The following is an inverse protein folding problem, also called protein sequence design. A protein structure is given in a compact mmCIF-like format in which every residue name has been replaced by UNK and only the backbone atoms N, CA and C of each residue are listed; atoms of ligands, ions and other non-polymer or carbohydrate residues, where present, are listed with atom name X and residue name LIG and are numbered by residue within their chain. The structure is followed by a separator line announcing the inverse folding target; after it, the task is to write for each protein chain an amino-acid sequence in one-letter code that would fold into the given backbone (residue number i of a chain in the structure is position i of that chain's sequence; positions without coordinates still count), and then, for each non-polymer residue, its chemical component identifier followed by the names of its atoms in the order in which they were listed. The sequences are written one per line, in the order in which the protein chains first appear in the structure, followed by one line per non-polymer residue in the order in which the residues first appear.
data_IF_029017343632
#
_entry.id   IF_029017343632
#
_cell.length_a   1.000
_cell.length_b   1.000
_cell.length_c   1.000
_cell.angle_alpha   90.00
_cell.angle_beta   90.00
_cell.angle_gamma   90.00
#
_symmetry.space_group_name_H-M   'P 1'
#
loop_
_entity.id
_entity.type
_entity.pdbx_description
1 polymer ?
#
# COMPACT_ATOMS: atom_id res chain seq x y z
N UNK A 1 9.57 9.51 -1.87
CA UNK A 1 8.94 9.41 -0.46
C UNK A 1 9.11 7.37 -0.52
N UNK A 2 8.85 7.90 1.11
CA UNK A 2 8.74 6.06 1.39
C UNK A 2 7.34 5.97 1.61
N UNK A 3 7.20 4.76 0.48
CA UNK A 3 5.75 4.32 -0.40
C UNK A 3 6.06 2.66 0.37
N UNK A 4 4.80 2.05 1.59
CA UNK A 4 4.72 1.04 1.51
C UNK A 4 3.38 -0.14 1.02
N UNK A 5 3.47 -0.71 0.98
CA UNK A 5 2.24 -1.48 0.73
C UNK A 5 1.77 -2.40 1.99
N UNK A 6 0.97 -2.83 2.61
CA UNK A 6 0.40 -3.35 3.81
C UNK A 6 -0.46 -4.43 3.66
N UNK A 7 -0.22 -5.55 3.31
CA UNK A 7 -1.32 -6.61 2.74
C UNK A 7 -1.18 -8.15 3.38
N UNK A 8 -1.77 -9.24 3.42
CA UNK A 8 -1.43 -10.71 3.98
C UNK A 8 -0.91 -10.96 2.45
N UNK A 9 -0.21 -12.41 2.94
CA UNK A 9 0.37 -12.90 1.91
C UNK A 9 -0.41 -13.25 0.52
N UNK A 10 -1.83 -13.84 0.96
CA UNK A 10 -2.73 -14.36 0.20
C UNK A 10 -3.78 -13.19 -0.16
N UNK A 11 -3.29 -12.05 0.00
CA UNK A 11 -4.13 -11.05 -0.93
C UNK A 11 -4.03 -10.87 -2.60
N UNK A 12 -4.77 -11.58 -3.16
CA UNK A 12 -4.92 -11.48 -4.72
C UNK A 12 -4.83 -9.79 -5.12
N UNK A 13 -5.44 -8.94 -4.58
CA UNK A 13 -5.73 -7.61 -4.88
C UNK A 13 -4.47 -6.79 -4.81
N UNK A 14 -3.08 -7.23 -3.85
CA UNK A 14 -1.82 -6.77 -3.51
C UNK A 14 -1.38 -6.86 -4.51
N UNK A 15 -1.47 -7.80 -5.58
CA UNK A 15 -0.61 -8.10 -6.91
C UNK A 15 -0.70 -6.63 -7.62
N UNK A 16 -2.02 -6.74 -8.31
CA UNK A 16 -2.39 -5.91 -8.97
C UNK A 16 -2.22 -4.23 -8.89
N UNK A 17 -2.16 -4.09 -7.11
CA UNK A 17 -2.42 -2.31 -6.56
C UNK A 17 -0.43 -2.79 -7.26
N UNK A 18 -0.03 -3.54 -6.50
CA UNK A 18 1.57 -3.21 -7.01
C UNK A 18 2.02 -2.89 -8.25
N UNK A 19 1.24 -3.95 -9.47
CA UNK A 19 1.68 -3.55 -10.95
C UNK A 19 1.43 -1.48 -11.50
N UNK A 20 0.26 -1.68 -10.94
CA UNK A 20 -0.61 -0.19 -10.87
C UNK A 20 0.49 0.81 -10.46
N UNK A 21 1.51 0.93 -9.21
CA UNK A 21 2.33 1.84 -8.54
C UNK A 21 4.23 1.36 -9.66
N UNK A 22 4.26 0.38 -10.01
CA UNK A 22 4.89 -0.22 -11.15
C UNK A 22 5.13 0.92 -11.94
N UNK A 23 3.59 0.61 -13.05
CA UNK A 23 3.40 1.43 -14.17
C UNK A 23 3.50 2.64 -13.94
N UNK A 24 3.34 3.62 -12.53
CA UNK A 24 2.95 4.68 -12.31
C UNK A 24 4.55 5.44 -12.31
N UNK A 25 5.49 4.26 -12.10
CA UNK A 25 7.52 4.69 -12.12
C UNK A 25 6.98 4.99 -10.15
N UNK A 26 6.16 4.49 -9.31
CA UNK A 26 5.93 4.47 -7.64
C UNK A 26 7.16 3.58 -7.22
N UNK A 27 8.23 3.84 -6.61
CA UNK A 27 9.04 2.59 -6.06
C UNK A 27 8.66 2.30 -4.49
N UNK A 28 8.20 1.22 -4.03
CA UNK A 28 7.19 1.03 -3.17
C UNK A 28 7.81 -0.18 -2.78
N UNK A 29 7.45 -0.50 -1.26
CA UNK A 29 8.02 -1.51 -0.31
C UNK A 29 6.95 -2.67 -0.05
N UNK A 30 6.40 -3.87 -0.33
CA UNK A 30 5.40 -4.81 0.55
C UNK A 30 5.71 -5.58 1.57
N UNK A 31 5.04 -4.76 2.74
CA UNK A 31 5.49 -5.61 3.69
C UNK A 31 4.14 -6.73 4.22
N UNK A 32 4.35 -7.89 4.91
CA UNK A 32 3.68 -9.11 4.91
C UNK A 32 3.12 -8.58 6.20
N UNK A 33 1.33 -8.29 6.74
CA UNK A 33 0.65 -8.20 7.71
C UNK A 33 1.02 -9.47 8.95
N UNK A 34 1.08 -10.66 7.88
CA UNK A 34 1.12 -11.68 8.96
C UNK A 34 2.78 -11.88 9.50
N UNK A 35 3.61 -11.16 8.61
CA UNK A 35 5.31 -11.04 9.15
C UNK A 35 5.59 -10.16 9.88
N UNK A 36 4.73 -8.98 9.76
CA UNK A 36 5.01 -7.61 10.67
C UNK A 36 3.50 -7.00 11.93
N UNK A 37 2.91 -8.18 12.49
CA UNK A 37 2.39 -7.45 13.65
C UNK A 37 2.34 -6.72 14.02
N UNK A 38 3.99 -5.80 14.58
CA UNK A 38 4.30 -4.57 14.88
C UNK A 38 3.74 -2.94 14.04
N UNK A 39 3.92 -3.33 13.00
CA UNK A 39 2.81 -2.70 11.92
C UNK A 39 2.04 -2.76 11.49
N UNK A 40 0.82 -3.65 11.91
CA UNK A 40 -0.39 -3.69 11.69
C UNK A 40 -0.91 -2.96 12.78
N UNK A 41 -0.47 -3.50 14.23
CA UNK A 41 -0.73 -2.68 15.48
C UNK A 41 -0.57 -1.14 15.14
N UNK A 42 1.13 -0.28 14.72
CA UNK A 42 1.54 0.80 14.72
C UNK A 42 0.28 1.32 13.50
N UNK A 43 -0.06 0.80 12.53
CA UNK A 43 -1.33 1.58 11.90
C UNK A 43 -2.39 1.53 11.72
N UNK A 44 -3.26 0.47 12.88
CA UNK A 44 -4.13 0.03 13.23
C UNK A 44 -4.96 -0.28 11.84
N UNK A 45 -3.78 -1.30 11.23
CA UNK A 45 -4.60 -2.08 10.20
C UNK A 45 -5.26 -3.48 10.65
N UNK A 46 -7.08 -3.08 9.42
CA UNK A 46 -7.84 -4.01 9.73
C UNK A 46 -8.25 -4.96 8.77
N UNK A 47 -7.86 -4.56 7.74
CA UNK A 47 -7.93 -5.11 6.32
C UNK A 47 -6.42 -4.85 5.56
N UNK A 48 -6.84 -5.51 4.47
CA UNK A 48 -5.73 -5.26 2.97
C UNK A 48 -6.20 -5.03 2.17
N UNK A 49 -5.47 -4.36 0.91
CA UNK A 49 -4.39 -3.80 1.14
C UNK A 49 -4.78 -2.72 1.62
N UNK A 50 -3.59 -1.88 2.43
CA UNK A 50 -3.13 -0.42 2.24
C UNK A 50 -2.22 0.06 2.01
N UNK A 51 -2.02 1.37 1.77
CA UNK A 51 -0.86 2.46 1.40
C UNK A 51 -0.62 3.17 2.34
N UNK A 52 0.63 3.74 3.12
CA UNK A 52 1.47 3.95 3.44
C UNK A 52 2.03 4.82 3.02
N UNK A 53 2.37 6.01 3.23
CA UNK A 53 3.24 7.33 2.88
C UNK A 53 4.16 7.99 3.87
N UNK A 54 5.40 8.06 3.79
CA UNK A 54 5.98 8.74 4.88
C UNK A 54 5.25 8.75 6.09
N UNK A 55 4.96 7.22 6.78
CA UNK A 55 4.29 6.69 8.25
C UNK A 55 3.11 7.00 7.83
N UNK A 56 2.75 7.57 7.39
CA UNK A 56 0.72 7.69 7.43
C UNK A 56 0.43 6.91 6.27
N UNK A 57 -0.61 6.25 7.03
CA UNK A 57 -2.03 5.33 5.66
C UNK A 57 -2.83 6.61 5.13
N UNK A 58 -2.11 6.54 3.65
CA UNK A 58 -3.31 7.61 2.88
C UNK A 58 -4.14 6.69 1.97
N UNK A 59 -4.42 5.39 1.86
CA UNK A 59 -5.03 4.65 1.36
C UNK A 59 -5.46 3.30 2.32
N UNK A 60 -6.47 2.61 2.62
CA UNK A 60 -7.25 1.98 3.15
C UNK A 60 -8.00 0.83 2.56
N UNK A 61 -8.07 0.94 1.05
CA UNK A 61 -8.47 0.40 0.29
C UNK A 61 -7.29 0.20 -1.23
N UNK A 62 -7.76 -0.36 -1.99
CA UNK A 62 -6.75 -0.04 -3.39
C UNK A 62 -7.47 0.97 -4.16
N UNK A 63 -6.88 2.13 -4.03
CA UNK A 63 -6.95 3.09 -4.68
C UNK A 63 -6.96 2.72 -6.51
N UNK A 64 -8.09 3.50 -7.11
CA UNK A 64 -7.96 3.69 -8.70
C UNK A 64 -6.65 4.31 -9.10
N UNK A 65 -5.88 4.42 -10.33
CA UNK A 65 -5.33 4.66 -10.85
C UNK A 65 -5.28 6.68 -10.96
N UNK A 66 -6.29 7.29 -11.02
CA UNK A 66 -6.75 8.55 -10.86
C UNK A 66 -6.22 9.14 -9.30
N UNK A 67 -6.94 8.57 -8.45
CA UNK A 67 -6.70 8.80 -7.41
C UNK A 67 -5.22 8.67 -6.78
N UNK A 68 -4.66 7.83 -6.92
CA UNK A 68 -2.87 7.79 -7.09
C UNK A 68 -2.00 9.09 -8.32
N UNK A 69 -2.40 8.72 -9.37
CA UNK A 69 -1.90 9.88 -9.92
C UNK A 69 -2.02 11.42 -9.08
N UNK A 70 -3.23 11.38 -8.92
CA UNK A 70 -3.70 12.74 -7.90
C UNK A 70 -2.56 13.29 -6.62
N UNK A 71 -2.83 11.88 -6.15
CA UNK A 71 -2.09 11.81 -4.90
C UNK A 71 -0.46 12.19 -4.94
N UNK A 72 0.17 11.54 -5.63
CA UNK A 72 1.25 11.49 -6.51
C UNK A 72 1.75 12.67 -6.74
N UNK A 73 0.76 13.83 -7.30
CA UNK A 73 1.01 15.10 -8.49
C UNK A 73 1.67 14.33 -9.63
N UNK A 74 1.43 13.75 -10.68
CA UNK A 74 1.50 12.48 -11.87
C UNK A 74 0.87 13.24 -12.71
#
# INVERSE_FOLDING_TARGET
MNVKVLATKNCSHCFNFCNELDNLGIDHQVYYCDDEPELVKKYNIRHSPNLVVDETVVFRKQPTELELKQFFNL
#
